data_IF_564306902921
#
_entry.id   IF_564306902921
#
_cell.length_a   1.000
_cell.length_b   1.000
_cell.length_c   1.000
_cell.angle_alpha   90.00
_cell.angle_beta   90.00
_cell.angle_gamma   90.00
#
_symmetry.space_group_name_H-M   'P 1'
#
loop_
_entity.id
_entity.type
_entity.pdbx_description
1 polymer ?
#
# COMPACT_ATOMS: atom_id res chain seq x y z
N UNK A 1 7.73 2.49 16.62
CA UNK A 1 7.63 1.91 15.26
C UNK A 1 8.92 1.65 14.98
N UNK A 2 9.97 2.49 14.65
CA UNK A 2 11.51 2.60 14.09
C UNK A 2 12.17 1.50 15.40
N UNK A 3 12.15 1.47 16.69
CA UNK A 3 13.11 0.80 17.08
C UNK A 3 12.55 -1.12 16.84
N UNK A 4 11.24 -1.36 16.64
CA UNK A 4 11.13 -2.44 15.85
C UNK A 4 11.65 -2.52 14.82
N UNK A 5 11.68 -1.75 13.67
CA UNK A 5 12.14 -1.65 12.55
C UNK A 5 13.68 -2.41 12.48
N UNK A 6 14.56 -1.03 13.56
CA UNK A 6 16.18 -1.82 13.68
C UNK A 6 16.38 -2.91 14.36
N UNK A 7 15.67 -3.35 15.24
CA UNK A 7 15.90 -4.18 16.17
C UNK A 7 15.87 -5.58 15.19
N UNK A 8 15.06 -5.87 14.56
CA UNK A 8 15.26 -6.75 13.52
C UNK A 8 16.05 -7.01 12.11
N UNK A 9 17.19 -5.81 11.85
CA UNK A 9 18.07 -5.50 11.26
C UNK A 9 19.17 -7.12 10.93
N UNK A 10 19.80 -7.75 12.09
CA UNK A 10 20.33 -8.50 12.32
C UNK A 10 19.53 -9.44 11.93
N UNK A 11 18.49 -10.13 12.44
CA UNK A 11 17.84 -11.17 12.02
C UNK A 11 17.58 -11.41 10.35
N UNK A 12 17.27 -10.38 9.56
CA UNK A 12 16.91 -10.06 8.42
C UNK A 12 18.09 -10.49 7.39
N UNK A 13 19.50 -9.78 7.90
CA UNK A 13 20.68 -9.65 7.86
C UNK A 13 21.24 -11.23 7.23
N UNK A 14 21.66 -12.16 8.39
CA UNK A 14 21.43 -13.36 8.66
C UNK A 14 20.42 -13.97 7.65
N UNK A 15 19.25 -14.20 7.81
CA UNK A 15 18.67 -14.49 6.75
C UNK A 15 18.34 -14.41 5.09
N UNK A 16 18.90 -13.29 4.88
CA UNK A 16 19.32 -12.97 3.12
C UNK A 16 20.37 -13.14 3.18
N UNK A 17 21.41 -13.47 3.64
CA UNK A 17 23.00 -13.77 3.38
C UNK A 17 22.98 -15.04 3.33
N UNK A 18 22.40 -15.97 4.26
CA UNK A 18 22.12 -17.31 4.01
C UNK A 18 21.30 -17.86 2.94
N UNK A 19 20.48 -17.40 2.58
CA UNK A 19 19.74 -17.95 1.39
C UNK A 19 20.46 -17.49 -0.17
N UNK A 20 21.47 -16.56 -0.23
CA UNK A 20 22.41 -15.73 -1.20
C UNK A 20 23.48 -16.52 -0.94
N UNK A 21 23.73 -17.51 -0.04
CA UNK A 21 25.20 -18.53 0.03
C UNK A 21 24.30 -19.78 -0.68
N UNK A 22 22.77 -20.64 -0.45
CA UNK A 22 22.74 -21.49 -0.58
C UNK A 22 22.09 -21.03 -2.40
N UNK A 23 22.17 -19.95 -3.08
CA UNK A 23 21.72 -19.83 -4.35
C UNK A 23 20.32 -19.77 -4.75
N UNK A 24 19.62 -19.49 -3.38
CA UNK A 24 17.87 -20.08 -3.31
C UNK A 24 17.56 -18.18 -3.32
N UNK A 25 17.85 -17.72 -3.94
CA UNK A 25 17.31 -16.07 -3.25
C UNK A 25 17.14 -15.09 -5.02
N UNK A 26 16.04 -15.15 -4.93
CA UNK A 26 15.30 -14.52 -6.05
C UNK A 26 14.76 -13.30 -5.52
N UNK A 27 15.69 -11.97 -6.08
CA UNK A 27 14.75 -10.41 -5.17
C UNK A 27 13.75 -10.25 -6.30
N UNK A 28 13.55 -10.62 -7.03
CA UNK A 28 12.11 -10.20 -8.17
C UNK A 28 10.99 -11.17 -7.77
N UNK A 29 11.27 -12.56 -7.44
CA UNK A 29 9.74 -13.32 -6.86
C UNK A 29 10.54 -13.92 -5.42
N UNK A 30 9.87 -13.69 -4.77
CA UNK A 30 9.72 -14.48 -3.24
C UNK A 30 9.12 -15.79 -2.84
N UNK A 31 10.24 -17.04 -2.71
CA UNK A 31 9.76 -18.04 -2.52
C UNK A 31 8.42 -18.06 -1.09
N UNK A 32 7.98 -19.26 -0.42
CA UNK A 32 7.18 -19.61 0.55
C UNK A 32 8.31 -18.98 1.92
N UNK A 33 8.86 -20.00 1.57
CA UNK A 33 9.87 -19.98 2.87
C UNK A 33 10.80 -18.50 3.09
N UNK A 34 10.88 -17.61 2.09
CA UNK A 34 10.76 -15.99 2.30
C UNK A 34 9.43 -15.27 2.67
N UNK A 35 8.20 -15.86 2.11
CA UNK A 35 7.61 -14.78 2.29
C UNK A 35 6.89 -15.57 3.72
N UNK A 36 7.03 -16.51 4.16
CA UNK A 36 6.78 -16.70 6.15
C UNK A 36 7.90 -16.49 7.00
N UNK A 37 9.07 -16.21 6.07
CA UNK A 37 9.57 -15.26 7.45
C UNK A 37 9.97 -13.45 7.29
N UNK A 38 9.19 -13.15 6.20
CA UNK A 38 9.03 -11.33 5.81
C UNK A 38 7.53 -11.83 6.45
N UNK A 39 6.56 -12.04 6.85
CA UNK A 39 5.05 -12.02 7.46
C UNK A 39 4.88 -11.03 8.32
N UNK A 40 5.46 -11.27 9.62
CA UNK A 40 5.86 -10.55 10.27
C UNK A 40 7.39 -9.80 10.89
N UNK A 41 7.91 -9.09 10.51
CA UNK A 41 9.08 -8.20 10.09
C UNK A 41 8.61 -6.67 9.37
N UNK A 42 8.54 -5.45 10.29
CA UNK A 42 8.90 -4.45 10.32
C UNK A 42 10.17 -3.69 8.93
N UNK A 43 9.91 -4.40 8.00
CA UNK A 43 10.48 -3.24 7.21
C UNK A 43 9.61 -1.97 6.69
N UNK A 44 10.42 -0.44 7.34
CA UNK A 44 9.70 0.77 6.93
C UNK A 44 10.64 1.51 6.04
N UNK A 45 9.87 2.13 4.99
CA UNK A 45 10.56 3.02 5.13
C UNK A 45 11.52 3.94 6.03
N UNK A 46 12.92 4.16 5.74
CA UNK A 46 13.28 5.12 6.79
C UNK A 46 12.88 6.71 6.66
N UNK A 47 13.47 7.34 8.07
CA UNK A 47 12.06 8.39 8.60
C UNK A 47 12.64 9.46 7.41
N UNK A 48 13.86 9.66 6.67
CA UNK A 48 13.48 10.49 5.86
C UNK A 48 13.33 10.53 4.54
N UNK A 49 12.92 9.04 3.99
CA UNK A 49 12.46 8.78 2.81
C UNK A 49 10.53 8.97 3.34
N UNK A 50 10.30 8.68 4.57
CA UNK A 50 8.93 8.70 4.61
C UNK A 50 8.46 10.31 4.66
N UNK A 51 9.80 11.08 5.28
CA UNK A 51 9.59 12.65 5.35
C UNK A 51 9.49 12.97 3.68
N UNK A 52 10.18 12.53 2.69
CA UNK A 52 10.41 12.89 1.63
C UNK A 52 9.03 12.81 0.72
N UNK A 53 8.28 11.55 1.45
CA UNK A 53 7.16 11.27 0.56
C UNK A 53 5.99 12.01 1.50
N UNK A 54 5.74 12.31 2.35
CA UNK A 54 5.33 13.56 3.07
C UNK A 54 5.23 14.69 1.91
N UNK A 55 5.99 15.79 1.73
CA UNK A 55 7.16 16.78 0.98
C UNK A 55 6.43 16.32 -0.16
N UNK A 56 6.95 15.31 -0.79
CA UNK A 56 6.01 14.85 -2.26
C UNK A 56 4.66 15.70 -2.20
N UNK A 57 3.75 14.30 -1.45
CA UNK A 57 2.30 14.64 -1.01
C UNK A 57 2.46 16.20 -0.81
N UNK A 58 2.91 16.99 -0.26
CA UNK A 58 2.93 18.79 0.02
C UNK A 58 2.76 19.24 -1.02
N UNK A 59 3.58 19.25 -1.40
CA UNK A 59 4.21 20.01 -3.29
C UNK A 59 3.22 20.17 -4.12
N UNK A 60 2.83 18.74 -4.34
CA UNK A 60 1.83 18.03 -5.20
C UNK A 60 -0.03 18.53 -5.12
N UNK A 61 -0.16 19.24 -3.55
CA UNK A 61 -1.36 19.46 -3.02
C UNK A 61 -2.46 17.91 -3.51
N UNK A 62 -1.84 17.15 -3.13
CA UNK A 62 -2.36 15.61 -3.33
C UNK A 62 -3.34 15.71 -2.05
N UNK A 63 -4.56 15.18 -2.20
CA UNK A 63 -5.88 14.88 -0.93
C UNK A 63 -6.03 13.66 -1.22
N UNK A 64 -5.70 12.54 -2.21
CA UNK A 64 -5.92 11.47 -2.55
C UNK A 64 -4.73 10.87 -2.88
N UNK A 65 -4.87 9.28 -1.80
CA UNK A 65 -3.13 8.76 -2.01
C UNK A 65 -3.55 7.38 -2.11
N UNK A 66 -3.05 6.64 -3.01
CA UNK A 66 -3.09 5.28 -3.11
C UNK A 66 -1.84 4.38 -2.58
N UNK A 67 -1.48 3.58 -1.67
CA UNK A 67 -0.86 2.95 -1.45
C UNK A 67 -0.98 1.53 -1.52
N UNK A 68 -0.17 1.04 -2.28
CA UNK A 68 -0.21 -0.57 -2.39
C UNK A 68 1.11 -1.35 -1.66
N UNK A 69 0.83 -1.64 -0.41
CA UNK A 69 2.04 -2.42 0.80
C UNK A 69 2.10 -1.27 1.67
N UNK A 70 0.94 -1.40 2.76
CA UNK A 70 1.15 -0.81 4.08
C UNK A 70 2.27 -1.06 5.09
N UNK A 71 2.31 -2.46 5.32
CA UNK A 71 2.95 -3.12 6.35
C UNK A 71 2.46 -2.98 7.50
N UNK A 72 3.51 -2.24 8.39
CA UNK A 72 2.59 -1.55 9.64
C UNK A 72 2.20 -0.42 9.93
N UNK A 73 2.21 0.55 8.58
CA UNK A 73 1.94 1.94 8.40
C UNK A 73 2.51 3.14 8.78
N UNK A 74 4.10 2.70 8.50
CA UNK A 74 4.87 4.25 8.74
C UNK A 74 4.50 4.98 8.04
N UNK A 75 4.75 4.83 6.45
CA UNK A 75 4.39 5.32 5.13
C UNK A 75 3.12 5.71 5.10
N UNK A 76 2.30 5.23 5.48
CA UNK A 76 0.59 5.26 5.37
C UNK A 76 0.07 6.45 6.31
N UNK A 77 1.16 6.58 7.36
CA UNK A 77 0.85 7.56 8.62
C UNK A 77 1.12 9.24 7.61
N UNK A 78 2.35 9.17 7.31
CA UNK A 78 3.02 10.29 6.19
C UNK A 78 2.22 10.48 5.28
N UNK A 79 1.73 9.80 4.60
CA UNK A 79 0.53 10.09 3.64
C UNK A 79 -0.57 10.40 3.96
N UNK A 80 -1.02 10.16 4.75
CA UNK A 80 -2.08 10.27 6.05
C UNK A 80 -2.14 11.91 6.41
N UNK A 81 -0.91 12.44 6.85
CA UNK A 81 -0.22 13.44 7.67
C UNK A 81 -0.41 14.34 6.43
N UNK A 82 -0.16 14.34 5.55
CA UNK A 82 0.13 15.10 4.22
C UNK A 82 -0.99 15.87 3.22
N UNK A 83 -2.11 14.30 3.14
CA UNK A 83 -3.32 14.72 2.95
C UNK A 83 -4.11 15.58 3.70
N UNK A 84 -3.78 15.59 4.77
CA UNK A 84 -4.93 16.28 6.22
C UNK A 84 -4.39 18.24 5.73
N UNK A 85 -2.95 18.05 5.80
CA UNK A 85 -2.51 19.14 5.64
C UNK A 85 -2.91 19.99 4.29
N UNK A 86 -3.06 18.86 3.56
CA UNK A 86 -3.32 19.53 2.03
C UNK A 86 -4.88 19.89 2.29
N UNK A 87 -5.70 19.44 2.82
CA UNK A 87 -7.14 19.69 2.92
C UNK A 87 -7.32 20.92 3.85
N UNK A 88 -6.59 21.09 5.09
CA UNK A 88 -6.72 22.37 5.92
C UNK A 88 -6.02 23.33 4.47
N UNK A 89 -5.31 23.49 4.20
CA UNK A 89 -4.64 24.72 3.25
C UNK A 89 -5.58 24.87 2.11
N UNK A 90 -6.46 24.34 1.69
CA UNK A 90 -7.17 24.10 0.62
C UNK A 90 -8.98 25.09 1.29
N UNK A 91 -8.67 26.65 1.40
CA UNK A 91 -9.84 26.83 1.83
C UNK A 91 -11.54 25.81 1.81
N UNK A 92 -11.52 25.30 0.93
CA UNK A 92 -12.65 24.86 0.29
C UNK A 92 -13.14 23.79 1.42
N UNK A 93 -14.11 24.43 2.01
CA UNK A 93 -15.27 22.59 2.89
C UNK A 93 -15.36 22.16 1.96
N UNK A 94 -14.88 20.77 2.05
CA UNK A 94 -14.85 19.73 1.29
C UNK A 94 -14.48 19.33 -0.03
N UNK A 95 -13.01 19.04 0.85
CA UNK A 95 -11.92 18.64 -0.40
C UNK A 95 -11.71 16.80 0.64
N UNK A 96 -12.05 15.54 -0.18
CA UNK A 96 -12.33 14.52 0.58
C UNK A 96 -10.90 14.30 0.74
N UNK A 97 -10.45 14.28 1.76
CA UNK A 97 -8.81 13.82 2.52
C UNK A 97 -8.41 12.34 2.67
N UNK A 98 -7.99 10.95 1.63
CA UNK A 98 -8.12 10.09 2.01
C UNK A 98 -6.93 9.32 1.41
N UNK A 99 -6.45 8.32 2.07
CA UNK A 99 -5.06 7.40 1.78
C UNK A 99 -6.11 5.92 1.51
N UNK A 100 -6.15 5.52 0.80
CA UNK A 100 -6.56 4.42 0.26
C UNK A 100 -5.45 3.25 0.00
N UNK A 101 -5.15 2.47 1.13
CA UNK A 101 -4.33 1.84 1.51
C UNK A 101 -4.17 0.29 1.11
N UNK A 102 -3.49 -0.58 0.78
CA UNK A 102 -3.65 -2.11 0.85
C UNK A 102 -2.34 -2.88 1.62
N UNK A 103 -3.09 -3.81 2.56
CA UNK A 103 -1.75 -5.05 3.08
C UNK A 103 -2.07 -6.34 3.43
N UNK A 104 -0.87 -7.41 2.78
CA UNK A 104 -1.25 -8.80 2.08
C UNK A 104 -1.47 -9.15 3.41
N UNK A 105 -0.54 -8.88 4.59
CA UNK A 105 -0.62 -9.74 5.63
C UNK A 105 -1.60 -9.11 6.55
N UNK A 106 -2.72 -10.18 7.25
CA UNK A 106 -3.76 -9.70 8.13
C UNK A 106 -3.19 -9.10 9.67
N UNK A 107 -2.30 -9.92 10.07
CA UNK A 107 -1.75 -9.74 11.51
C UNK A 107 -0.69 -8.21 11.37
N UNK A 108 -0.02 -7.48 10.09
CA UNK A 108 0.18 -6.88 9.94
C UNK A 108 -0.74 -5.23 9.39
N UNK A 109 -1.82 -5.86 9.01
CA UNK A 109 -3.19 -4.85 8.71
C UNK A 109 -3.41 -4.41 10.01
N UNK A 110 -3.56 -5.12 11.06
CA UNK A 110 -4.63 -4.96 12.68
C UNK A 110 -3.27 -3.94 13.29
N UNK A 111 -1.99 -4.89 13.22
CA UNK A 111 -1.04 -3.67 13.91
C UNK A 111 -1.14 -2.07 13.20
N UNK A 112 -0.83 -2.18 12.06
CA UNK A 112 -1.24 -0.52 10.93
C UNK A 112 -2.29 0.14 11.53
N UNK A 113 -3.44 -0.17 11.94
CA UNK A 113 -4.63 0.18 12.28
C UNK A 113 -4.70 0.54 13.36
N UNK A 114 -3.89 0.17 14.10
CA UNK A 114 -3.54 0.40 15.85
C UNK A 114 -2.41 1.42 15.68
N UNK A 115 -1.51 1.67 14.95
CA UNK A 115 -0.62 2.75 14.81
C UNK A 115 -1.29 4.11 14.17
N UNK A 116 -2.49 3.47 13.96
CA UNK A 116 -3.10 4.93 12.64
C UNK A 116 -3.89 5.20 14.03
N UNK A 117 -4.56 5.17 14.59
CA UNK A 117 -5.14 5.45 15.96
C UNK A 117 -4.02 6.19 16.71
N UNK A 118 -3.43 5.48 17.47
CA UNK A 118 -2.40 6.17 17.89
C UNK A 118 -1.83 7.65 17.56
N UNK A 119 -1.78 7.49 16.26
CA UNK A 119 -1.09 8.42 15.30
C UNK A 119 -2.54 9.35 15.29
N UNK A 120 -3.39 9.13 15.57
CA UNK A 120 -4.36 10.16 15.15
C UNK A 120 -5.43 10.34 13.96
N UNK A 121 -4.62 9.41 12.69
CA UNK A 121 -5.14 9.29 11.05
C UNK A 121 -5.92 8.58 10.85
N UNK A 122 -6.65 7.98 11.84
CA UNK A 122 -7.54 6.75 11.46
C UNK A 122 -8.28 6.74 10.08
N UNK A 123 -8.91 8.39 10.85
CA UNK A 123 -10.07 8.91 9.90
C UNK A 123 -9.88 8.82 8.25
N UNK A 124 -8.87 8.96 8.25
CA UNK A 124 -8.17 9.18 6.83
C UNK A 124 -8.02 8.18 6.10
N UNK A 125 -8.12 6.92 6.57
CA UNK A 125 -7.07 6.11 5.83
C UNK A 125 -8.24 4.90 5.83
N UNK A 126 -8.53 4.68 4.65
CA UNK A 126 -9.13 3.30 4.29
C UNK A 126 -8.26 2.16 3.87
N UNK A 127 -7.73 1.23 4.99
CA UNK A 127 -6.87 0.39 4.67
C UNK A 127 -7.80 -0.98 4.49
N UNK A 128 -7.38 -1.95 2.96
CA UNK A 128 -7.69 -2.95 2.73
C UNK A 128 -6.45 -4.02 3.04
N UNK A 129 -8.10 -5.08 3.44
CA UNK A 129 -6.70 -6.49 3.25
C UNK A 129 -6.78 -7.37 1.71
N UNK A 130 -5.15 -7.36 1.64
CA UNK A 130 -5.23 -8.31 0.33
C UNK A 130 -4.49 -7.47 -0.70
N UNK A 131 -4.49 -7.74 -2.18
CA UNK A 131 -3.05 -7.25 -3.25
C UNK A 131 -4.71 -5.99 -4.03
N UNK A 132 -3.73 -5.51 -4.53
CA UNK A 132 -3.90 -3.93 -5.84
C UNK A 132 -3.49 -5.40 -7.18
N UNK A 133 -4.38 -5.09 -8.03
CA UNK A 133 -4.04 -5.51 -9.41
C UNK A 133 -4.34 -4.06 -10.14
N UNK A 134 -3.55 -3.50 -11.22
CA UNK A 134 -3.73 -2.69 -12.00
C UNK A 134 -3.42 -3.16 -13.33
N UNK A 135 -4.35 -2.69 -14.25
CA UNK A 135 -4.48 -3.31 -15.59
C UNK A 135 -4.73 -2.42 -16.21
N UNK A 136 -3.33 -2.26 -17.51
CA UNK A 136 -3.68 -1.15 -18.43
C UNK A 136 -4.49 -1.27 -19.81
N UNK A 137 -4.58 -0.16 -20.38
CA UNK A 137 -5.55 -0.39 -21.83
C UNK A 137 -7.26 -0.73 -21.25
N UNK A 138 -7.59 -1.31 -20.64
CA UNK A 138 -8.81 -1.62 -20.19
C UNK A 138 -10.28 -1.01 -20.80
N UNK A 139 -10.21 0.35 -21.51
CA UNK A 139 -11.23 1.15 -21.86
C UNK A 139 -10.85 0.70 -23.65
N UNK A 140 -10.02 0.68 -23.55
CA UNK A 140 -9.36 0.84 -25.11
C UNK A 140 -9.73 -0.85 -25.94
N UNK A 141 -9.21 -1.90 -25.18
CA UNK A 141 -9.22 -3.30 -25.27
C UNK A 141 -10.33 -3.69 -24.41
N UNK A 142 -11.46 -3.39 -23.83
CA UNK A 142 -13.20 -3.81 -23.67
C UNK A 142 -13.20 -4.73 -23.86
N UNK A 143 -13.40 -5.21 -24.83
CA UNK A 143 -14.20 -6.75 -25.51
C UNK A 143 -13.02 -8.01 -25.61
N UNK A 144 -11.47 -7.64 -25.46
CA UNK A 144 -10.79 -8.24 -25.45
C UNK A 144 -10.46 -8.80 -23.63
N UNK A 145 -10.89 -7.79 -22.75
CA UNK A 145 -11.27 -8.08 -21.92
C UNK A 145 -12.40 -8.38 -21.05
N UNK A 146 -13.22 -8.57 -21.46
CA UNK A 146 -14.64 -9.19 -20.99
C UNK A 146 -14.60 -10.57 -20.12
N UNK A 147 -13.88 -11.49 -20.44
CA UNK A 147 -13.78 -12.17 -19.20
C UNK A 147 -13.39 -11.77 -17.99
N UNK A 148 -12.37 -11.06 -18.03
CA UNK A 148 -11.33 -10.53 -16.79
C UNK A 148 -12.48 -9.09 -16.19
N UNK A 149 -13.48 -8.49 -16.73
CA UNK A 149 -14.29 -8.23 -16.10
C UNK A 149 -15.38 -8.45 -15.94
N UNK A 150 -15.56 -9.93 -16.03
CA UNK A 150 -16.46 -10.44 -15.42
C UNK A 150 -16.08 -10.53 -14.33
N UNK A 151 -14.72 -11.15 -13.96
CA UNK A 151 -14.27 -12.22 -13.15
C UNK A 151 -14.35 -10.91 -12.01
N UNK A 152 -13.70 -9.76 -12.19
CA UNK A 152 -13.66 -8.57 -11.21
C UNK A 152 -14.57 -8.01 -10.95
N UNK A 153 -15.92 -8.33 -11.54
CA UNK A 153 -17.36 -7.45 -11.34
C UNK A 153 -17.94 -8.71 -10.71
N UNK A 154 -17.58 -9.89 -10.63
CA UNK A 154 -18.35 -10.91 -9.67
C UNK A 154 -18.06 -10.73 -8.13
N UNK A 155 -19.14 -10.10 -7.39
CA UNK A 155 -18.92 -10.28 -6.04
C UNK A 155 -18.96 -11.16 -5.09
N UNK A 156 -18.91 -12.74 -5.75
CA UNK A 156 -17.89 -13.99 -5.04
C UNK A 156 -16.63 -13.61 -4.97
N UNK A 157 -15.93 -12.95 -5.75
CA UNK A 157 -15.07 -13.14 -5.96
C UNK A 157 -13.94 -11.99 -4.63
N UNK A 158 -14.67 -11.54 -4.19
CA UNK A 158 -14.19 -10.39 -3.06
C UNK A 158 -13.28 -9.26 -3.94
N UNK A 159 -13.61 -8.69 -4.81
CA UNK A 159 -12.70 -7.88 -5.47
C UNK A 159 -13.73 -6.64 -5.74
N UNK A 160 -13.40 -5.10 -5.04
CA UNK A 160 -13.71 -3.59 -5.69
C UNK A 160 -12.79 -3.24 -6.93
N UNK A 161 -13.21 -2.11 -7.79
CA UNK A 161 -12.82 -2.01 -9.24
C UNK A 161 -13.06 -0.49 -9.55
N UNK A 162 -12.14 -0.19 -9.82
CA UNK A 162 -12.30 1.07 -10.35
C UNK A 162 -11.28 1.41 -11.91
N UNK A 163 -12.20 2.01 -12.79
CA UNK A 163 -11.49 2.47 -14.02
C UNK A 163 -10.98 3.74 -13.14
N UNK A 164 -9.92 3.77 -13.42
CA UNK A 164 -8.61 5.46 -13.54
C UNK A 164 -8.80 5.89 -14.64
N UNK A 165 -9.21 7.62 -14.94
CA UNK A 165 -9.45 7.94 -15.93
C UNK A 165 -8.09 8.59 -16.58
N UNK A 166 -7.23 7.31 -17.04
CA UNK A 166 -6.58 7.16 -18.14
C UNK A 166 -6.00 7.27 -19.26
N UNK A 167 -5.51 7.66 -20.50
CA UNK A 167 -5.69 7.28 -22.07
C UNK A 167 -5.85 5.78 -22.00
N UNK A 168 -7.23 5.32 -22.75
CA UNK A 168 -6.91 3.93 -22.54
C UNK A 168 -7.43 3.06 -21.54
N UNK A 169 -8.01 3.84 -20.48
CA UNK A 169 -8.23 3.13 -19.26
C UNK A 169 -6.99 2.27 -18.42
N UNK A 170 -7.17 2.44 -17.21
CA UNK A 170 -6.73 2.11 -16.26
C UNK A 170 -7.07 1.45 -14.66
N UNK A 171 -7.44 -0.27 -15.32
CA UNK A 171 -8.57 -0.50 -13.89
C UNK A 171 -7.51 -1.09 -13.04
N UNK A 172 -8.01 -0.13 -11.70
CA UNK A 172 -7.59 -0.22 -10.26
C UNK A 172 -8.58 -0.93 -9.61
N UNK A 173 -7.94 -2.32 -9.46
CA UNK A 173 -8.85 -3.13 -8.74
C UNK A 173 -8.12 -3.45 -7.11
N UNK A 174 -8.82 -3.66 -6.31
CA UNK A 174 -8.74 -4.38 -4.83
C UNK A 174 -9.09 -5.12 -4.25
N UNK A 175 -8.41 -6.18 -3.34
CA UNK A 175 -9.69 -7.65 -2.77
C UNK A 175 -10.41 -6.67 -1.74
N UNK A 176 -11.23 -7.21 -1.16
CA UNK A 176 -12.33 -6.47 -0.30
C UNK A 176 -12.77 -7.61 0.82
#
# INVERSE_FOLDING_TARGET
MYELHTSQDAALGEYFSARAAEGSLDFNSFDERTNVFLRDKLIALDPVKAEFCYQVCRALRATRVVEAGTSFGVSTIHLALAVRDNARDAQTRGADAIVIATEHEPDKAQRARAHFREAGVADLIDLREGAVVVCDNTEQFRDAYAEYFEFIRDRRNRLQTLTLPFPGGLEFTVRV
#
